data_IF_223661706604
#
_entry.id   IF_223661706604
#
_cell.length_a   1.000
_cell.length_b   1.000
_cell.length_c   1.000
_cell.angle_alpha   90.00
_cell.angle_beta   90.00
_cell.angle_gamma   90.00
#
_symmetry.space_group_name_H-M   'P 1'
#
loop_
_entity.id
_entity.type
_entity.pdbx_description
1 polymer ?
#
# COMPACT_ATOMS: atom_id res chain seq x y z
N UNK A 1 -25.23 36.15 -30.98
CA UNK A 1 -23.63 36.26 -30.26
C UNK A 1 -22.86 35.08 -30.03
N UNK A 2 -22.29 35.04 -31.02
CA UNK A 2 -21.34 33.56 -30.94
C UNK A 2 -19.90 33.38 -29.87
N UNK A 3 -19.74 35.08 -29.98
CA UNK A 3 -18.70 35.35 -28.97
C UNK A 3 -18.88 35.07 -27.71
N UNK A 4 -19.77 34.90 -26.62
CA UNK A 4 -20.48 34.88 -25.56
C UNK A 4 -19.85 33.09 -25.35
N UNK A 5 -19.81 32.45 -26.48
CA UNK A 5 -19.91 31.28 -26.15
C UNK A 5 -18.25 30.54 -26.37
N UNK A 6 -17.50 31.63 -26.99
CA UNK A 6 -16.09 31.32 -27.02
C UNK A 6 -15.68 31.80 -26.05
N UNK A 7 -15.99 32.63 -25.41
CA UNK A 7 -15.67 32.86 -23.79
C UNK A 7 -16.06 31.71 -22.31
N UNK A 8 -16.81 31.27 -22.52
CA UNK A 8 -17.59 30.29 -21.89
C UNK A 8 -16.28 28.89 -21.97
N UNK A 9 -16.28 28.51 -23.45
CA UNK A 9 -15.54 27.83 -23.99
C UNK A 9 -14.14 27.92 -23.33
N UNK A 10 -13.75 28.75 -23.25
CA UNK A 10 -12.11 29.52 -23.07
C UNK A 10 -11.78 29.44 -21.72
N UNK A 11 -12.43 29.81 -20.54
CA UNK A 11 -12.98 29.92 -19.10
C UNK A 11 -12.85 28.45 -19.17
N UNK A 12 -13.56 27.29 -19.47
CA UNK A 12 -13.65 26.09 -19.26
C UNK A 12 -12.58 25.32 -19.54
N UNK A 13 -11.94 25.62 -20.49
CA UNK A 13 -10.59 25.25 -20.77
C UNK A 13 -9.47 25.63 -20.17
N UNK A 14 -9.55 27.02 -19.74
CA UNK A 14 -8.51 27.46 -18.55
C UNK A 14 -8.73 26.49 -17.20
N UNK A 15 -9.43 26.40 -16.73
CA UNK A 15 -10.25 25.58 -15.68
C UNK A 15 -9.55 24.41 -15.71
N UNK A 16 -9.32 23.84 -16.82
CA UNK A 16 -9.02 22.33 -16.96
C UNK A 16 -7.86 21.72 -16.84
N UNK A 17 -7.09 22.94 -17.81
CA UNK A 17 -5.86 23.04 -17.93
C UNK A 17 -4.98 23.34 -16.15
N UNK A 18 -5.53 24.19 -15.52
CA UNK A 18 -5.55 24.82 -14.30
C UNK A 18 -5.39 23.45 -13.19
N UNK A 19 -6.45 22.85 -13.17
CA UNK A 19 -6.57 21.68 -12.37
C UNK A 19 -6.29 20.06 -12.58
N UNK A 20 -5.46 20.23 -13.73
CA UNK A 20 -4.45 19.23 -14.24
C UNK A 20 -3.26 19.67 -13.87
N UNK A 21 -2.92 20.90 -13.68
CA UNK A 21 -1.34 21.19 -13.43
C UNK A 21 -1.72 21.32 -11.82
N UNK A 22 -2.46 21.63 -11.60
CA UNK A 22 -2.92 21.69 -9.80
C UNK A 22 -2.18 19.84 -8.76
N UNK A 23 -3.15 19.27 -9.96
CA UNK A 23 -3.61 18.14 -9.77
C UNK A 23 -1.50 17.19 -9.33
N UNK A 24 -1.23 17.47 -10.64
CA UNK A 24 0.52 17.04 -11.26
C UNK A 24 1.15 17.84 -9.83
N UNK A 25 0.62 18.67 -9.76
CA UNK A 25 1.79 19.32 -8.19
C UNK A 25 1.51 18.64 -7.28
N UNK A 26 0.02 18.21 -6.50
CA UNK A 26 -0.26 17.47 -5.20
C UNK A 26 0.17 16.49 -5.25
N UNK A 27 0.17 15.61 -6.31
CA UNK A 27 0.44 14.55 -6.98
C UNK A 27 2.17 13.91 -6.23
N UNK A 28 2.96 14.91 -6.52
CA UNK A 28 4.44 15.44 -6.61
C UNK A 28 4.74 15.61 -5.26
N UNK A 29 3.78 16.01 -4.19
CA UNK A 29 3.78 16.49 -2.90
C UNK A 29 3.23 15.61 -1.94
N UNK A 30 2.28 15.11 -2.42
CA UNK A 30 2.13 13.96 -1.63
C UNK A 30 3.33 12.01 -1.94
N UNK A 31 3.80 12.61 -2.72
CA UNK A 31 4.67 11.45 -2.70
C UNK A 31 6.04 12.06 -2.08
N UNK A 32 6.28 12.56 -1.85
CA UNK A 32 7.41 13.69 -0.96
C UNK A 32 6.95 13.45 0.56
N UNK A 33 6.01 13.95 0.62
CA UNK A 33 5.48 13.66 2.09
C UNK A 33 5.41 11.74 2.79
N UNK A 34 5.25 11.50 1.49
CA UNK A 34 5.08 10.12 2.04
C UNK A 34 6.51 8.96 1.92
N UNK A 35 7.47 9.94 1.24
CA UNK A 35 8.93 9.57 1.20
C UNK A 35 9.22 9.80 2.12
N UNK A 36 8.98 11.26 3.33
CA UNK A 36 9.69 11.92 4.71
C UNK A 36 8.91 11.19 5.79
N UNK A 37 7.98 10.99 5.42
CA UNK A 37 7.06 9.68 6.68
C UNK A 37 7.09 8.34 7.03
N UNK A 38 7.60 7.49 5.72
CA UNK A 38 7.94 6.26 5.63
C UNK A 38 9.35 5.98 5.59
N UNK A 39 10.41 5.44 6.38
CA UNK A 39 11.71 4.96 6.11
C UNK A 39 10.74 4.13 4.50
N UNK A 40 11.76 4.43 3.35
CA UNK A 40 11.48 3.31 2.28
C UNK A 40 12.34 2.52 2.49
N UNK A 41 12.26 1.19 3.11
CA UNK A 41 12.15 0.18 3.03
C UNK A 41 12.40 -0.32 1.27
N UNK A 42 13.17 -0.47 0.96
CA UNK A 42 13.53 -1.20 -0.05
C UNK A 42 13.92 -2.70 -0.13
N UNK A 43 13.27 -3.33 1.39
CA UNK A 43 13.29 -5.20 1.37
C UNK A 43 11.96 -5.68 0.73
N UNK A 44 12.34 -5.33 -0.23
CA UNK A 44 11.29 -6.31 -0.62
C UNK A 44 11.25 -7.66 -0.03
N UNK A 45 10.35 -8.03 0.48
CA UNK A 45 10.14 -9.83 1.61
C UNK A 45 10.68 -10.10 0.40
N UNK A 46 11.67 -11.33 0.34
CA UNK A 46 12.59 -12.09 -0.52
C UNK A 46 12.20 -13.19 -0.11
N UNK A 47 11.08 -13.82 -1.27
CA UNK A 47 10.70 -15.44 -0.99
C UNK A 47 11.63 -16.33 -1.28
N UNK A 48 11.42 -17.29 -0.09
CA UNK A 48 13.02 -18.08 -0.16
C UNK A 48 13.38 -18.29 1.23
N UNK A 49 13.42 -16.63 1.61
CA UNK A 49 14.33 -16.40 3.42
C UNK A 49 13.47 -16.87 3.61
N UNK A 50 13.96 -17.35 5.46
CA UNK A 50 13.23 -17.39 6.93
C UNK A 50 14.01 -16.37 7.51
N UNK A 51 12.18 -15.68 7.84
CA UNK A 51 12.05 -14.66 8.74
C UNK A 51 11.79 -14.95 10.20
N UNK A 52 12.26 -14.23 11.49
CA UNK A 52 11.32 -14.00 12.40
C UNK A 52 10.60 -12.77 12.30
N UNK A 53 9.42 -13.38 12.46
CA UNK A 53 8.01 -11.86 12.37
C UNK A 53 7.85 -11.51 14.05
N UNK A 54 7.89 -10.25 15.04
CA UNK A 54 7.90 -9.96 15.92
C UNK A 54 6.38 -9.28 15.75
N UNK A 55 5.72 -9.57 17.04
CA UNK A 55 3.94 -8.58 16.64
C UNK A 55 4.51 -7.78 18.00
N UNK A 56 3.09 -6.77 17.60
CA UNK A 56 2.60 -5.61 18.58
C UNK A 56 2.61 -6.14 20.01
N UNK A 57 2.01 -7.48 20.05
CA UNK A 57 1.37 -8.06 21.00
C UNK A 57 2.65 -8.66 21.79
N UNK A 58 3.62 -8.84 21.30
CA UNK A 58 4.80 -9.23 21.98
C UNK A 58 5.10 -11.19 21.49
N UNK A 59 4.25 -11.44 20.39
CA UNK A 59 4.14 -12.71 20.21
C UNK A 59 5.37 -13.07 18.79
N UNK A 60 6.51 -13.68 18.76
CA UNK A 60 7.12 -14.11 17.89
C UNK A 60 7.18 -15.34 16.81
N UNK A 61 6.70 -15.47 15.49
CA UNK A 61 6.92 -16.38 14.92
C UNK A 61 8.65 -16.39 14.03
N UNK A 62 9.02 -17.49 14.56
CA UNK A 62 10.64 -17.64 14.18
C UNK A 62 10.54 -18.80 13.44
N UNK A 63 11.20 -18.43 12.20
CA UNK A 63 11.82 -19.05 11.00
C UNK A 63 10.61 -19.17 10.06
N UNK A 64 9.89 -18.32 9.65
CA UNK A 64 8.38 -18.49 8.80
C UNK A 64 8.90 -17.64 7.61
N UNK A 65 8.52 -18.56 6.31
CA UNK A 65 9.14 -17.85 5.01
C UNK A 65 7.67 -17.06 4.97
N UNK A 66 7.84 -15.83 4.21
CA UNK A 66 6.21 -14.92 3.67
C UNK A 66 6.25 -15.54 2.34
N UNK A 67 4.98 -15.92 2.23
CA UNK A 67 4.38 -16.57 1.17
C UNK A 67 3.93 -15.13 -0.18
N UNK A 68 3.27 -14.23 0.51
CA UNK A 68 2.44 -12.65 -0.09
C UNK A 68 1.38 -12.55 0.97
N UNK A 69 0.95 -11.34 0.61
CA UNK A 69 -0.61 -10.59 1.07
C UNK A 69 -1.56 -11.51 0.51
N UNK A 70 -2.83 -12.00 1.08
CA UNK A 70 -4.23 -11.74 0.79
C UNK A 70 -4.78 -10.62 0.03
N UNK A 71 -4.39 -10.24 -1.27
CA UNK A 71 -5.33 -9.02 -2.00
C UNK A 71 -6.40 -9.79 -2.37
N UNK A 72 -7.15 -8.85 -1.86
CA UNK A 72 -8.69 -9.08 -2.83
C UNK A 72 -8.57 -8.71 -4.08
N UNK A 73 -8.88 -8.64 -4.75
CA UNK A 73 -9.53 -8.64 -5.97
C UNK A 73 -10.03 -7.51 -6.27
N UNK A 74 -9.96 -6.08 -6.94
CA UNK A 74 -10.88 -4.78 -7.03
C UNK A 74 -12.02 -5.18 -7.48
N UNK A 75 -13.21 -5.69 -6.14
CA UNK A 75 -14.94 -5.32 -6.53
C UNK A 75 -15.26 -6.45 -5.52
N UNK A 76 -14.26 -7.36 -4.75
CA UNK A 76 -14.71 -8.47 -3.56
C UNK A 76 -14.50 -7.58 -2.23
N UNK A 77 -15.88 -7.00 -1.91
CA UNK A 77 -16.00 -6.69 -0.27
C UNK A 77 -15.79 -7.58 0.52
N UNK A 78 -14.79 -8.00 0.75
CA UNK A 78 -14.52 -9.11 1.88
C UNK A 78 -15.20 -8.08 3.27
N UNK A 79 -16.46 -9.02 4.06
CA UNK A 79 -17.09 -8.28 5.45
C UNK A 79 -16.36 -9.21 6.46
N UNK A 80 -15.35 -9.67 6.12
CA UNK A 80 -15.20 -10.85 7.43
C UNK A 80 -13.10 -10.33 7.81
N UNK A 81 -13.00 -8.93 6.94
CA UNK A 81 -11.74 -8.62 7.85
C UNK A 81 -10.40 -9.04 7.18
N UNK A 82 -10.55 -9.71 5.92
CA UNK A 82 -8.94 -10.83 6.01
C UNK A 82 -8.62 -9.69 4.55
N UNK A 83 -8.82 -8.63 4.42
CA UNK A 83 -8.58 -8.11 3.03
C UNK A 83 -7.02 -7.39 3.91
N UNK A 84 -5.63 -7.52 2.88
CA UNK A 84 -4.71 -7.25 3.04
C UNK A 84 -3.48 -8.11 4.31
N UNK A 85 -4.55 -9.27 4.73
CA UNK A 85 -3.76 -10.20 5.67
C UNK A 85 -2.21 -10.50 5.36
N UNK A 86 -1.42 -10.71 5.73
CA UNK A 86 -0.10 -11.26 5.32
C UNK A 86 -0.15 -12.67 6.02
N UNK A 87 0.49 -13.97 4.64
CA UNK A 87 0.86 -14.87 4.72
C UNK A 87 1.84 -15.51 4.84
N UNK A 88 1.65 -16.01 5.99
CA UNK A 88 3.88 -16.99 6.70
C UNK A 88 3.53 -18.23 6.57
N UNK A 89 4.34 -18.86 6.24
CA UNK A 89 4.28 -20.52 6.40
C UNK A 89 5.54 -20.86 7.74
N UNK A 90 5.14 -21.40 8.48
CA UNK A 90 5.81 -21.75 9.08
C UNK A 90 6.69 -23.29 9.01
N UNK A 91 7.80 -23.72 10.07
CA UNK A 91 8.22 -25.14 9.54
C UNK A 91 7.69 -26.45 9.59
N UNK A 92 6.37 -26.44 9.98
CA UNK A 92 5.20 -27.25 9.65
C UNK A 92 4.40 -27.62 8.97
N UNK A 93 4.52 -26.53 7.78
CA UNK A 93 3.97 -26.43 6.62
C UNK A 93 3.06 -25.55 6.86
N UNK A 94 2.41 -25.47 8.33
CA UNK A 94 1.44 -24.54 8.95
C UNK A 94 1.42 -22.92 8.30
N UNK A 95 0.02 -22.80 7.55
CA UNK A 95 -0.16 -21.06 6.92
C UNK A 95 -0.81 -20.59 8.40
N UNK A 96 0.07 -18.92 8.32
CA UNK A 96 -0.57 -18.21 9.58
C UNK A 96 -1.07 -17.15 8.64
N UNK A 97 -1.98 -16.73 9.27
CA UNK A 97 -2.34 -15.49 8.43
C UNK A 97 -2.39 -14.00 9.50
N UNK A 98 -1.59 -13.26 9.44
CA UNK A 98 -1.75 -12.35 10.73
C UNK A 98 -1.72 -10.77 9.96
N UNK A 99 -2.68 -9.76 10.41
CA UNK A 99 -2.69 -8.76 10.07
C UNK A 99 -1.49 -7.94 9.74
N UNK A 100 -1.40 -6.98 8.85
CA UNK A 100 -0.07 -6.03 8.79
C UNK A 100 -0.11 -5.39 9.62
N UNK A 101 -0.85 -4.52 10.34
CA UNK A 101 -1.02 -4.18 11.76
C UNK A 101 -0.54 -4.45 12.84
N UNK A 102 -0.16 -5.74 13.23
CA UNK A 102 0.12 -6.42 14.39
C UNK A 102 1.30 -6.98 14.16
N UNK A 103 1.96 -6.49 13.02
CA UNK A 103 3.51 -7.00 12.89
C UNK A 103 4.67 -5.48 13.34
N UNK A 104 4.92 -6.06 13.85
CA UNK A 104 6.02 -4.45 14.73
C UNK A 104 7.23 -4.81 14.23
N UNK A 105 7.74 -5.35 13.65
CA UNK A 105 8.86 -5.62 12.94
C UNK A 105 9.11 -6.81 12.20
N UNK A 106 10.30 -6.89 11.12
CA UNK A 106 9.99 -8.36 10.22
C UNK A 106 12.33 -8.49 10.91
N UNK A 107 12.69 -9.82 10.69
CA UNK A 107 14.11 -9.95 11.14
C UNK A 107 14.55 -11.04 10.45
N UNK A 108 15.57 -11.17 9.10
CA UNK A 108 16.10 -11.82 8.79
C UNK A 108 17.17 -12.86 9.48
N UNK A 109 16.94 -14.24 8.97
CA UNK A 109 17.68 -15.22 9.73
C UNK A 109 19.08 -15.62 9.11
#
# INVERSE_FOLDING_TARGET
MPEIWMVIAGVILLMVVWSCLSSKLKAKKRHKVREKSLPFIEDNIHTGILYNAHLSDGRCFKGVQFLGCSTTEDGQFSLSGWEGMLVLKGSNDKRVFLKQSAVRYIEEI
#
